data_IF_506816369431
#
_entry.id   IF_506816369431
#
_cell.length_a   1.000
_cell.length_b   1.000
_cell.length_c   1.000
_cell.angle_alpha   90.00
_cell.angle_beta   90.00
_cell.angle_gamma   90.00
#
_symmetry.space_group_name_H-M   'P 1'
#
loop_
_entity.id
_entity.type
_entity.pdbx_description
1 polymer ?
#
# COMPACT_ATOMS: atom_id res chain seq x y z
N UNK A 1 10.94 36.14 16.23
CA UNK A 1 11.63 34.91 16.31
C UNK A 1 11.00 33.73 16.64
N UNK A 2 10.15 33.22 15.44
CA UNK A 2 8.88 32.30 15.45
C UNK A 2 9.57 31.24 14.35
N UNK A 3 9.65 30.09 14.60
CA UNK A 3 9.95 29.31 13.66
C UNK A 3 8.74 28.44 12.66
N UNK A 4 8.78 29.10 11.49
CA UNK A 4 8.05 28.23 10.53
C UNK A 4 8.79 27.63 9.71
N UNK A 5 8.23 25.94 10.32
CA UNK A 5 8.71 24.92 9.85
C UNK A 5 7.51 24.06 9.06
N UNK A 6 6.46 24.23 9.84
CA UNK A 6 5.38 22.98 9.97
C UNK A 6 4.40 23.41 8.65
N UNK A 7 4.91 24.11 7.57
CA UNK A 7 4.21 24.29 6.16
C UNK A 7 4.35 22.69 5.06
N UNK A 8 5.89 22.25 5.49
CA UNK A 8 6.18 21.23 4.52
C UNK A 8 5.56 19.66 4.38
N UNK A 9 5.38 19.35 5.81
CA UNK A 9 4.41 18.20 6.18
C UNK A 9 3.18 18.15 5.89
N UNK A 10 2.26 19.04 6.05
CA UNK A 10 0.98 18.91 6.63
C UNK A 10 0.48 19.27 4.58
N UNK A 11 0.95 19.75 3.85
CA UNK A 11 0.98 19.54 2.20
C UNK A 11 0.96 18.08 1.96
N UNK A 12 1.88 16.96 2.08
CA UNK A 12 2.45 15.80 1.87
C UNK A 12 1.01 14.75 2.17
N UNK A 13 0.47 15.19 3.69
CA UNK A 13 -0.39 14.42 4.28
C UNK A 13 -2.07 15.24 3.31
N UNK A 14 -2.32 16.09 3.05
CA UNK A 14 -3.21 16.58 2.31
C UNK A 14 -3.35 16.57 1.13
N UNK A 15 -2.40 16.29 0.32
CA UNK A 15 -2.56 15.69 -1.09
C UNK A 15 -2.66 13.76 -0.86
N UNK A 16 -1.93 12.93 0.11
CA UNK A 16 -2.77 12.14 -0.07
C UNK A 16 -4.46 11.45 0.53
N UNK A 17 -4.87 12.67 0.95
CA UNK A 17 -6.02 12.24 1.38
C UNK A 17 -7.02 13.15 0.03
N UNK A 18 -6.80 13.66 -0.90
CA UNK A 18 -7.91 14.01 -1.81
C UNK A 18 -7.01 14.00 -3.74
N UNK A 19 -7.28 12.97 -4.18
CA UNK A 19 -6.69 13.10 -5.26
C UNK A 19 -7.60 13.57 -6.48
N UNK A 20 -9.14 14.16 -5.99
CA UNK A 20 -9.67 14.36 -7.73
C UNK A 20 -9.44 15.54 -8.11
N UNK A 21 -8.79 16.38 -8.31
CA UNK A 21 -8.82 17.11 -8.92
C UNK A 21 -7.54 18.13 -8.97
N UNK A 22 -6.40 17.98 -9.65
CA UNK A 22 -5.68 18.77 -9.79
C UNK A 22 -4.48 18.24 -11.42
N UNK A 23 -5.55 19.33 -12.05
CA UNK A 23 -4.56 19.17 -13.82
C UNK A 23 -3.32 20.02 -13.09
N UNK A 24 -2.82 18.77 -13.33
CA UNK A 24 -1.37 19.41 -12.47
C UNK A 24 -0.05 18.32 -12.06
N UNK A 25 -0.26 17.40 -12.05
CA UNK A 25 0.17 16.49 -12.05
C UNK A 25 0.54 14.90 -12.83
N UNK A 26 1.31 15.47 -13.51
CA UNK A 26 1.77 14.48 -14.58
C UNK A 26 2.83 13.77 -13.70
N UNK A 27 2.42 12.50 -13.59
CA UNK A 27 3.42 11.35 -13.34
C UNK A 27 4.67 11.50 -12.63
N UNK A 28 4.68 11.36 -10.91
CA UNK A 28 5.73 10.71 -10.17
C UNK A 28 5.28 8.89 -10.00
N UNK A 29 4.41 8.84 -10.70
CA UNK A 29 3.71 7.21 -10.96
C UNK A 29 4.66 6.69 -12.43
N UNK A 30 5.56 7.73 -12.67
CA UNK A 30 6.27 7.06 -14.37
C UNK A 30 7.27 6.17 -13.75
N UNK A 31 6.77 4.81 -13.02
CA UNK A 31 8.14 3.97 -12.79
C UNK A 31 7.88 3.37 -14.20
N UNK A 32 9.25 4.09 -14.77
CA UNK A 32 10.21 3.06 -15.91
C UNK A 32 10.48 1.75 -15.33
N UNK A 33 9.37 0.98 -15.65
CA UNK A 33 9.68 -0.44 -15.37
C UNK A 33 10.71 -0.82 -16.31
N UNK A 34 11.32 -0.96 -15.55
CA UNK A 34 12.89 -2.14 -16.88
C UNK A 34 11.87 -3.27 -16.55
N UNK A 35 11.80 -3.52 -18.07
CA UNK A 35 11.36 -4.97 -17.73
C UNK A 35 11.84 -5.80 -16.98
N UNK A 36 11.51 -6.57 -15.76
CA UNK A 36 12.24 -7.38 -14.72
C UNK A 36 12.17 -8.18 -15.98
N UNK A 37 13.60 -8.87 -16.70
CA UNK A 37 13.96 -9.90 -17.45
C UNK A 37 13.83 -10.89 -16.35
N UNK A 38 12.49 -11.52 -16.36
CA UNK A 38 12.58 -12.90 -15.33
C UNK A 38 13.88 -13.40 -15.59
N UNK A 39 14.54 -13.80 -14.95
CA UNK A 39 15.76 -14.22 -14.39
C UNK A 39 15.41 -16.01 -14.64
N UNK A 40 15.20 -16.35 -15.87
CA UNK A 40 15.02 -17.48 -16.21
C UNK A 40 16.39 -18.40 -15.79
N UNK A 41 16.66 -18.99 -14.48
CA UNK A 41 17.68 -19.73 -14.21
C UNK A 41 17.91 -20.43 -15.53
N UNK A 42 19.01 -19.80 -16.13
CA UNK A 42 20.09 -21.00 -17.61
C UNK A 42 20.13 -22.01 -16.96
N UNK A 43 19.85 -23.01 -17.02
CA UNK A 43 19.99 -24.43 -16.87
C UNK A 43 21.07 -24.09 -17.79
N UNK A 44 23.13 -24.59 -16.93
CA UNK A 44 23.57 -24.54 -17.57
C UNK A 44 23.72 -25.90 -18.56
N UNK A 45 23.84 -25.83 -20.08
CA UNK A 45 23.87 -26.90 -20.76
C UNK A 45 25.03 -26.18 -20.56
N UNK A 46 26.14 -27.00 -20.31
CA UNK A 46 27.87 -27.10 -20.36
C UNK A 46 27.79 -28.28 -21.95
N UNK A 47 27.93 -27.22 -22.72
CA UNK A 47 27.74 -28.12 -24.17
C UNK A 47 29.63 -27.43 -24.13
N UNK A 48 30.46 -29.32 -24.26
CA UNK A 48 31.70 -28.86 -24.19
C UNK A 48 31.95 -28.19 -25.23
N UNK A 49 32.89 -27.30 -25.11
CA UNK A 49 33.57 -26.46 -26.38
C UNK A 49 33.48 -27.17 -27.37
N UNK A 50 32.74 -26.84 -28.22
CA UNK A 50 33.12 -27.28 -29.75
C UNK A 50 33.94 -26.01 -30.24
N UNK A 51 35.11 -26.39 -30.65
CA UNK A 51 36.08 -25.21 -30.83
C UNK A 51 35.77 -25.09 -32.44
N UNK A 52 35.81 -23.95 -33.28
CA UNK A 52 35.08 -23.22 -33.97
C UNK A 52 36.18 -23.24 -34.85
N UNK A 53 36.61 -23.79 -35.91
CA UNK A 53 37.77 -23.67 -36.66
C UNK A 53 37.96 -22.65 -37.77
N UNK A 54 38.36 -21.39 -37.39
CA UNK A 54 38.00 -20.44 -38.47
C UNK A 54 38.87 -20.71 -39.66
N UNK A 55 37.88 -20.71 -41.16
CA UNK A 55 39.13 -21.25 -42.22
C UNK A 55 39.69 -19.87 -43.37
N UNK A 56 40.39 -19.62 -43.25
CA UNK A 56 41.05 -18.62 -43.95
C UNK A 56 41.36 -19.22 -45.07
N UNK A 57 41.12 -18.46 -46.16
CA UNK A 57 41.43 -18.75 -47.18
C UNK A 57 42.78 -18.80 -47.57
N UNK A 58 43.05 -20.07 -48.54
CA UNK A 58 44.79 -20.55 -49.10
C UNK A 58 45.63 -20.70 -48.07
N UNK A 59 45.89 -21.53 -47.62
CA UNK A 59 47.08 -22.44 -46.96
C UNK A 59 47.10 -23.31 -46.55
N UNK A 60 47.84 -24.52 -46.66
CA UNK A 60 47.34 -26.25 -45.89
C UNK A 60 47.09 -25.64 -44.17
N UNK A 61 46.11 -26.78 -44.33
CA UNK A 61 45.46 -27.19 -42.68
C UNK A 61 46.87 -26.90 -42.05
N UNK A 62 46.82 -26.64 -41.41
CA UNK A 62 47.97 -26.65 -40.15
C UNK A 62 47.18 -27.15 -39.09
N UNK A 63 47.65 -28.06 -38.36
CA UNK A 63 47.35 -28.90 -37.41
C UNK A 63 46.97 -28.00 -35.85
N UNK A 64 45.70 -27.63 -35.39
CA UNK A 64 45.51 -26.84 -34.30
C UNK A 64 46.39 -27.30 -32.97
N UNK A 65 47.33 -26.22 -32.64
CA UNK A 65 47.97 -26.24 -31.63
C UNK A 65 47.70 -27.18 -30.44
N UNK A 66 47.87 -28.02 -30.22
CA UNK A 66 47.16 -28.95 -29.62
C UNK A 66 47.94 -28.37 -27.57
N UNK A 67 46.90 -27.55 -27.19
CA UNK A 67 47.15 -27.32 -26.33
C UNK A 67 47.35 -28.36 -24.88
N UNK A 68 48.55 -28.81 -24.17
CA UNK A 68 48.62 -29.81 -23.28
C UNK A 68 47.57 -29.65 -22.03
N UNK A 69 46.34 -31.03 -22.23
CA UNK A 69 45.85 -31.39 -20.80
C UNK A 69 45.93 -30.73 -20.26
N UNK A 70 46.98 -31.11 -19.44
CA UNK A 70 48.16 -30.71 -18.28
C UNK A 70 48.00 -29.06 -18.14
N UNK A 71 47.42 -28.32 -19.17
CA UNK A 71 47.51 -26.80 -18.40
C UNK A 71 45.86 -26.81 -18.39
N UNK A 72 45.44 -27.35 -18.87
CA UNK A 72 43.83 -27.29 -18.22
C UNK A 72 43.22 -27.93 -17.07
N UNK A 73 44.23 -28.95 -16.70
CA UNK A 73 43.82 -29.53 -15.17
C UNK A 73 44.77 -28.67 -13.87
N UNK A 74 45.42 -28.18 -14.50
CA UNK A 74 46.30 -26.82 -13.29
C UNK A 74 45.77 -25.46 -13.56
N UNK A 75 44.51 -25.02 -14.13
CA UNK A 75 43.69 -24.20 -13.92
C UNK A 75 42.57 -24.11 -12.75
N UNK A 76 42.94 -23.44 -11.85
CA UNK A 76 42.01 -23.06 -11.00
C UNK A 76 40.25 -22.81 -11.67
N UNK A 77 39.77 -23.68 -10.62
CA UNK A 77 38.14 -23.71 -10.98
C UNK A 77 37.39 -22.22 -11.23
N UNK A 78 36.70 -22.33 -11.95
CA UNK A 78 35.85 -20.82 -12.23
C UNK A 78 35.43 -20.28 -11.01
N UNK A 79 35.15 -21.30 -10.15
CA UNK A 79 34.71 -20.76 -8.33
C UNK A 79 35.72 -20.91 -7.74
N UNK A 80 36.96 -21.18 -7.80
CA UNK A 80 38.06 -21.07 -6.97
C UNK A 80 38.81 -19.56 -7.14
N UNK A 81 38.81 -19.50 -9.02
CA UNK A 81 39.58 -18.02 -9.27
C UNK A 81 38.68 -16.76 -8.97
N UNK A 82 37.50 -16.84 -8.86
CA UNK A 82 36.56 -16.05 -8.32
C UNK A 82 36.36 -16.22 -6.89
N UNK A 83 36.78 -16.63 -6.36
CA UNK A 83 36.45 -16.96 -4.73
C UNK A 83 35.30 -16.74 -4.30
N UNK A 84 34.16 -17.31 -4.97
CA UNK A 84 32.89 -17.49 -5.16
C UNK A 84 32.40 -18.01 -4.19
N UNK A 85 33.10 -18.95 -2.99
CA UNK A 85 32.37 -19.36 -1.90
C UNK A 85 32.51 -18.12 -1.05
N UNK A 86 34.17 -17.39 -0.47
CA UNK A 86 34.14 -16.43 0.16
C UNK A 86 33.09 -14.93 -0.16
N UNK A 87 32.90 -14.66 -1.34
CA UNK A 87 32.21 -13.31 -1.83
C UNK A 87 30.73 -13.44 -1.06
N UNK A 88 30.07 -15.06 -1.79
CA UNK A 88 29.01 -15.27 -1.08
C UNK A 88 28.71 -15.29 0.39
N UNK A 89 29.28 -15.74 1.13
CA UNK A 89 29.58 -15.61 2.60
C UNK A 89 29.66 -14.09 3.33
N UNK A 90 30.31 -13.09 2.77
CA UNK A 90 30.28 -11.91 3.08
C UNK A 90 29.09 -11.41 2.34
N UNK A 91 28.44 -11.61 1.75
CA UNK A 91 27.18 -11.09 1.11
C UNK A 91 26.17 -11.54 1.97
N UNK A 92 25.97 -12.43 2.24
CA UNK A 92 24.94 -13.50 3.96
C UNK A 92 25.39 -12.78 5.05
N UNK A 93 26.43 -11.81 5.04
CA UNK A 93 26.71 -11.31 6.40
C UNK A 93 26.39 -10.35 6.47
N UNK A 94 26.15 -9.25 5.29
CA UNK A 94 26.12 -7.99 5.50
C UNK A 94 24.32 -8.01 4.98
N UNK A 95 23.82 -8.66 4.62
CA UNK A 95 22.47 -9.00 4.23
C UNK A 95 22.09 -8.99 5.98
N UNK A 96 22.67 -9.79 6.96
CA UNK A 96 22.33 -10.15 8.05
C UNK A 96 22.48 -9.13 9.09
N UNK A 97 23.40 -8.81 8.65
CA UNK A 97 23.53 -7.19 9.80
C UNK A 97 22.75 -6.21 9.19
N UNK A 98 22.54 -6.15 7.96
CA UNK A 98 21.19 -4.55 7.32
C UNK A 98 19.97 -5.41 7.53
N UNK A 99 19.47 -6.43 7.96
CA UNK A 99 18.60 -6.44 8.75
C UNK A 99 18.24 -6.57 9.99
N UNK A 100 19.23 -6.85 11.30
CA UNK A 100 19.31 -6.86 11.92
C UNK A 100 19.64 -5.13 12.89
N UNK A 101 19.90 -4.06 11.56
CA UNK A 101 20.36 -3.01 12.05
C UNK A 101 19.68 -1.94 11.09
N UNK A 102 18.54 -2.36 10.61
CA UNK A 102 16.85 -1.75 10.22
C UNK A 102 16.82 -0.78 10.85
N UNK A 103 16.15 0.17 11.16
CA UNK A 103 15.72 1.16 11.89
C UNK A 103 14.15 1.00 11.60
N UNK A 104 13.81 0.72 10.28
CA UNK A 104 12.69 1.08 10.24
C UNK A 104 12.07 -0.72 10.53
N UNK A 105 12.17 -1.75 10.51
CA UNK A 105 11.93 -2.87 11.04
C UNK A 105 10.61 -2.28 11.85
N UNK A 106 10.66 -1.98 13.13
CA UNK A 106 9.61 -1.67 13.72
C UNK A 106 8.54 -0.59 13.54
N UNK A 107 8.82 0.10 12.88
CA UNK A 107 8.30 1.43 12.22
C UNK A 107 7.12 0.37 11.17
N UNK A 108 7.48 -0.20 10.13
CA UNK A 108 6.89 -1.75 9.13
C UNK A 108 5.92 -2.32 9.65
N UNK A 109 6.57 -2.80 11.06
CA UNK A 109 5.89 -3.99 11.70
C UNK A 109 4.32 -3.40 12.37
N UNK A 110 4.96 -2.05 12.53
CA UNK A 110 3.32 -1.20 13.19
C UNK A 110 2.63 -0.84 12.32
N UNK A 111 3.05 -0.71 11.03
CA UNK A 111 1.67 -0.69 9.86
C UNK A 111 0.68 -0.95 9.88
N UNK A 112 0.41 -2.56 10.08
CA UNK A 112 -0.95 -3.40 10.37
C UNK A 112 -1.06 -2.93 11.64
N UNK A 113 -1.21 -2.09 12.84
CA UNK A 113 -1.76 -2.25 14.06
C UNK A 113 -2.28 -0.91 13.72
N UNK A 114 -1.64 0.18 13.28
CA UNK A 114 -1.90 1.93 13.20
C UNK A 114 -3.10 1.51 11.93
N UNK A 115 -3.21 0.76 10.69
CA UNK A 115 -3.84 0.44 10.13
C UNK A 115 -5.29 -0.04 10.74
N UNK A 116 -5.14 -0.94 11.95
CA UNK A 116 -6.40 -1.80 12.57
C UNK A 116 -7.06 -0.47 13.55
N UNK A 117 -6.36 0.01 13.82
CA UNK A 117 -6.97 1.19 14.67
C UNK A 117 -7.39 2.28 14.20
N UNK A 118 -6.91 2.57 13.08
CA UNK A 118 -8.01 3.58 12.05
C UNK A 118 -9.32 3.38 11.33
N UNK A 119 -9.06 1.89 11.33
CA UNK A 119 -10.53 1.03 10.70
C UNK A 119 -11.58 1.14 11.94
N UNK A 120 -10.84 0.52 13.10
CA UNK A 120 -11.84 0.19 13.91
C UNK A 120 -12.02 1.53 14.73
N UNK A 121 -11.66 2.67 14.94
CA UNK A 121 -11.94 4.47 15.21
C UNK A 121 -12.60 5.06 14.21
N UNK A 122 -12.62 4.99 13.43
CA UNK A 122 -13.65 5.57 11.50
C UNK A 122 -14.83 4.66 12.02
N UNK A 123 -15.01 3.21 12.09
CA UNK A 123 -16.53 2.31 12.20
C UNK A 123 -17.13 2.83 13.46
N UNK A 124 -15.92 3.11 14.42
CA UNK A 124 -16.96 3.61 15.65
C UNK A 124 -17.45 4.84 15.48
N UNK A 125 -17.04 6.08 15.48
CA UNK A 125 -17.38 7.42 15.05
C UNK A 125 -18.24 7.44 14.39
N UNK A 126 -18.43 6.50 12.61
CA UNK A 126 -19.27 6.53 11.71
C UNK A 126 -20.91 5.86 13.00
N UNK A 127 -20.42 4.64 13.33
CA UNK A 127 -21.42 4.04 13.59
C UNK A 127 -22.21 4.97 15.13
N UNK A 128 -21.54 5.74 16.18
CA UNK A 128 -21.88 6.12 17.00
C UNK A 128 -22.34 7.65 16.46
N UNK A 129 -22.78 8.54 15.34
CA UNK A 129 -22.86 9.27 14.55
C UNK A 129 -24.46 8.85 14.08
N UNK A 130 -24.28 7.94 13.29
CA UNK A 130 -25.76 7.55 12.29
C UNK A 130 -26.64 6.99 14.17
N UNK A 131 -25.82 6.63 14.94
CA UNK A 131 -27.17 6.68 15.78
C UNK A 131 -27.74 7.45 16.67
N UNK A 132 -26.78 8.79 16.61
CA UNK A 132 -27.11 9.80 17.47
C UNK A 132 -28.42 10.84 16.17
N UNK A 133 -27.97 10.34 14.89
CA UNK A 133 -29.03 11.34 14.24
C UNK A 133 -30.25 10.39 14.22
N UNK A 134 -30.35 9.10 14.38
CA UNK A 134 -31.79 8.28 14.16
C UNK A 134 -32.30 8.84 15.90
N UNK A 135 -31.56 8.84 16.85
CA UNK A 135 -32.03 9.56 18.14
C UNK A 135 -32.49 10.73 17.95
N UNK A 136 -31.83 11.63 17.42
CA UNK A 136 -32.64 12.58 16.92
C UNK A 136 -34.04 13.45 16.66
N UNK A 137 -33.40 12.28 15.43
CA UNK A 137 -35.06 12.29 14.45
C UNK A 137 -36.10 11.52 15.32
N UNK A 138 -35.92 10.52 16.40
CA UNK A 138 -36.83 10.10 16.66
C UNK A 138 -37.27 11.48 17.90
N UNK A 139 -36.65 12.04 18.60
CA UNK A 139 -37.14 12.26 19.35
C UNK A 139 -38.02 14.07 18.84
N UNK A 140 -37.38 14.06 17.47
CA UNK A 140 -38.45 15.41 17.07
C UNK A 140 -39.58 14.86 16.56
N UNK A 141 -40.01 13.38 15.94
CA UNK A 141 -41.37 13.12 15.68
C UNK A 141 -41.90 12.60 17.13
N UNK A 142 -41.51 12.19 18.08
CA UNK A 142 -42.36 12.31 19.42
C UNK A 142 -42.85 13.37 20.10
N UNK A 143 -41.52 14.24 19.93
CA UNK A 143 -42.19 15.77 20.00
C UNK A 143 -43.25 15.82 19.06
N UNK A 144 -43.41 16.37 18.11
CA UNK A 144 -44.11 16.48 17.08
C UNK A 144 -46.09 15.55 17.31
N UNK A 145 -45.53 14.63 17.29
CA UNK A 145 -46.54 13.71 17.87
C UNK A 145 -47.44 13.86 19.04
N UNK A 146 -46.52 14.27 20.16
CA UNK A 146 -47.35 14.56 21.55
C UNK A 146 -47.73 16.36 21.22
N UNK A 147 -47.36 17.50 20.30
CA UNK A 147 -47.98 18.21 20.30
C UNK A 147 -48.91 18.42 19.88
N UNK A 148 -49.11 17.54 18.53
CA UNK A 148 -50.82 17.43 17.56
C UNK A 148 -51.49 16.36 18.35
N UNK A 149 -51.58 15.54 19.64
CA UNK A 149 -52.23 14.79 20.60
C UNK A 149 -52.66 16.15 21.28
N UNK A 150 -52.06 16.91 22.16
CA UNK A 150 -52.43 18.03 22.38
C UNK A 150 -52.93 19.13 22.09
N UNK A 151 -52.97 19.40 20.77
CA UNK A 151 -53.80 20.27 19.80
C UNK A 151 -55.31 19.35 19.56
N UNK A 152 -55.22 18.22 19.03
CA UNK A 152 -56.41 17.70 18.90
C UNK A 152 -57.77 17.60 20.22
N UNK A 153 -56.50 17.76 21.65
CA UNK A 153 -57.56 17.74 22.76
C UNK A 153 -58.08 19.05 23.17
N UNK A 154 -57.04 20.29 23.01
CA UNK A 154 -57.67 21.15 22.67
C UNK A 154 -58.58 21.79 22.05
N UNK A 155 -59.07 21.17 20.84
CA UNK A 155 -60.06 21.49 19.91
C UNK A 155 -61.15 20.83 20.41
N UNK A 156 -61.21 19.63 20.87
CA UNK A 156 -62.35 18.93 21.28
C UNK A 156 -62.86 19.35 22.84
N UNK A 157 -62.10 20.21 23.25
CA UNK A 157 -62.40 20.73 24.38
C UNK A 157 -63.66 21.80 24.15
N UNK A 158 -62.32 22.50 23.35
CA UNK A 158 -63.41 23.84 22.76
C UNK A 158 -65.04 23.52 21.95
N UNK A 159 -64.23 22.82 21.46
CA UNK A 159 -66.04 21.91 20.46
C UNK A 159 -67.34 21.23 21.93
N UNK A 160 -67.01 20.68 22.95
CA UNK A 160 -67.63 20.59 23.95
C UNK A 160 -67.99 21.48 24.67
N UNK A 161 -67.25 22.38 24.70
CA UNK A 161 -67.90 23.68 26.03
C UNK A 161 -68.72 24.34 24.78
N UNK A 162 -68.96 24.93 23.90
CA UNK A 162 -69.44 25.48 23.08
C UNK A 162 -70.94 24.62 22.86
N UNK A 163 -70.82 23.15 22.84
CA UNK A 163 -71.70 22.35 22.61
C UNK A 163 -72.84 22.47 24.10
N UNK A 164 -71.99 22.73 25.40
CA UNK A 164 -72.86 23.12 26.37
C UNK A 164 -73.27 24.49 26.40
N UNK A 165 -72.61 25.71 25.99
CA UNK A 165 -73.05 26.75 26.21
C UNK A 165 -74.22 27.14 25.42
N UNK A 166 -74.28 26.24 23.78
CA UNK A 166 -75.65 26.50 23.11
C UNK A 166 -76.76 25.58 23.89
N UNK A 167 -76.85 24.78 25.01
CA UNK A 167 -77.71 23.92 25.49
C UNK A 167 -78.19 24.77 26.98
N UNK A 168 -77.22 25.44 27.19
CA UNK A 168 -77.75 26.43 28.67
C UNK A 168 -78.52 27.97 28.01
N UNK A 169 -78.01 28.77 26.73
CA UNK A 169 -78.53 29.59 26.06
C UNK A 169 -80.22 28.92 25.66
N UNK A 170 -80.95 28.28 25.56
CA UNK A 170 -81.81 27.68 25.12
C UNK A 170 -83.14 27.62 26.07
#
# INVERSE_FOLDING_TARGET
DGPQESSSMSSFVSSMLNPINDVGVESIFTTTSSPIVSLQTPTPIMTPSTIATITTSSEAPIQPPTIPSIILENLPTFNSAFRFDERLRSLETTFFEYRQTNPFVDAVSAIPGIVQQFMTQQMTEAVREAVQIQTDRLQDSLQRENDEFLRNIDENIKKINKGQVKNQVK
#
